data_IF_691827071305
#
_entry.id   IF_691827071305
#
_cell.length_a   1.000
_cell.length_b   1.000
_cell.length_c   1.000
_cell.angle_alpha   90.00
_cell.angle_beta   90.00
_cell.angle_gamma   90.00
#
_symmetry.space_group_name_H-M   'P 1'
#
loop_
_entity.id
_entity.type
_entity.pdbx_description
1 polymer ?
#
# COMPACT_ATOMS: atom_id res chain seq x y z
N UNK A 1 51.95 8.15 -7.59
CA UNK A 1 51.55 9.59 -6.85
C UNK A 1 51.39 10.76 -7.72
N UNK A 2 49.90 11.02 -8.08
CA UNK A 2 48.34 10.69 -6.88
C UNK A 2 47.43 10.38 -7.47
N UNK A 3 47.02 9.86 -6.45
CA UNK A 3 45.17 9.31 -7.34
C UNK A 3 44.54 10.45 -6.20
N UNK A 4 43.61 11.08 -7.60
CA UNK A 4 42.20 12.29 -6.81
C UNK A 4 41.34 11.70 -6.21
N UNK A 5 41.60 10.83 -4.91
CA UNK A 5 39.93 10.61 -4.71
C UNK A 5 39.22 11.51 -4.02
N UNK A 6 38.81 12.17 -5.40
CA UNK A 6 37.21 12.88 -4.89
C UNK A 6 36.15 12.52 -4.36
N UNK A 7 36.45 12.99 -2.86
CA UNK A 7 35.30 12.51 -1.74
C UNK A 7 34.19 13.04 -2.09
N UNK A 8 33.27 12.26 -2.69
CA UNK A 8 31.69 12.59 -3.09
C UNK A 8 31.08 13.36 -1.67
N UNK A 9 30.92 14.40 -1.29
CA UNK A 9 30.10 15.25 -0.29
C UNK A 9 29.02 14.28 -0.43
N UNK A 10 28.53 13.69 0.96
CA UNK A 10 27.17 13.45 1.23
C UNK A 10 26.20 14.80 1.30
N UNK A 11 26.08 15.33 0.19
CA UNK A 11 24.59 16.11 -0.22
C UNK A 11 23.34 14.84 0.94
N UNK A 12 23.08 15.70 1.74
CA UNK A 12 22.07 15.16 2.53
C UNK A 12 20.45 15.09 1.15
N UNK A 13 20.46 13.68 1.18
CA UNK A 13 19.19 13.26 0.20
C UNK A 13 18.03 13.58 0.89
N UNK A 14 17.38 14.97 0.92
CA UNK A 14 16.47 15.46 0.63
C UNK A 14 15.46 15.16 0.25
N UNK A 15 14.80 13.81 0.15
CA UNK A 15 14.18 12.79 -0.91
C UNK A 15 12.53 14.44 -0.47
N UNK A 16 12.05 14.83 -1.70
CA UNK A 16 11.07 15.09 -1.07
C UNK A 16 9.59 14.35 -0.49
N UNK A 17 9.99 14.53 0.94
CA UNK A 17 8.46 13.99 2.42
C UNK A 17 7.46 15.04 1.56
N UNK A 18 7.43 15.30 0.28
CA UNK A 18 6.25 16.36 0.19
C UNK A 18 5.12 16.23 -1.21
N UNK A 19 5.01 15.07 -1.80
CA UNK A 19 3.73 14.84 -2.48
C UNK A 19 2.65 14.82 -1.81
N UNK A 20 2.01 15.82 -1.85
CA UNK A 20 0.36 16.01 -1.54
C UNK A 20 -0.36 15.31 -2.37
N UNK A 21 -0.55 13.63 -2.49
CA UNK A 21 -1.36 12.85 -3.48
C UNK A 21 -1.58 11.30 -3.02
N UNK A 22 -3.14 11.87 -3.06
CA UNK A 22 -4.39 10.78 -2.80
C UNK A 22 -3.56 9.91 -4.18
N UNK A 23 -3.41 8.32 -3.22
CA UNK A 23 -2.74 7.07 -4.34
C UNK A 23 -4.19 6.60 -4.54
N UNK A 24 -4.31 6.43 -5.87
CA UNK A 24 -5.61 4.81 -5.82
C UNK A 24 -4.79 3.58 -6.12
N UNK A 25 -5.88 2.72 -5.81
CA UNK A 25 -4.67 1.40 -5.94
C UNK A 25 -6.53 0.59 -6.28
N UNK A 26 -5.43 -0.33 -7.30
CA UNK A 26 -6.27 -1.49 -7.35
C UNK A 26 -6.12 -2.75 -6.53
N UNK A 27 -5.69 -2.80 -5.38
CA UNK A 27 -5.72 -4.11 -4.75
C UNK A 27 -6.94 -3.68 -3.39
N UNK A 28 -6.56 -4.62 -2.55
CA UNK A 28 -7.81 -5.12 -1.26
C UNK A 28 -6.93 -4.29 -0.27
N UNK A 29 -8.47 -3.66 0.13
CA UNK A 29 -7.90 -2.40 1.05
C UNK A 29 -7.15 -3.14 2.51
N UNK A 30 -7.34 -4.78 2.85
CA UNK A 30 -6.95 -5.47 3.89
C UNK A 30 -5.24 -5.54 3.68
N UNK A 31 -5.08 -5.46 2.72
CA UNK A 31 -4.00 -5.38 1.86
C UNK A 31 -3.02 -4.19 2.00
N UNK A 32 -3.63 -2.83 2.42
CA UNK A 32 -2.90 -1.72 2.60
C UNK A 32 -1.65 -2.02 3.03
N UNK A 33 -0.57 -0.65 2.15
CA UNK A 33 0.39 -0.54 3.28
C UNK A 33 -0.20 0.91 4.66
N UNK A 34 -1.32 0.89 4.59
CA UNK A 34 -1.28 2.39 5.54
C UNK A 34 -1.76 1.96 6.96
N UNK A 35 -1.23 2.43 8.11
CA UNK A 35 -1.27 2.33 8.82
C UNK A 35 -2.74 2.22 9.98
N UNK A 36 -3.71 3.54 8.95
CA UNK A 36 -5.20 3.16 9.34
C UNK A 36 -6.07 2.53 7.83
N UNK A 37 -6.98 2.02 8.65
CA UNK A 37 -7.80 1.82 7.31
C UNK A 37 -9.52 2.01 7.83
N UNK A 38 -9.74 2.55 6.60
CA UNK A 38 -11.24 3.33 7.02
C UNK A 38 -12.03 1.82 7.05
N UNK A 39 -13.29 1.74 7.87
CA UNK A 39 -14.30 0.71 7.92
C UNK A 39 -15.83 1.53 7.19
N UNK A 40 -16.46 0.99 6.40
CA UNK A 40 -18.01 1.89 6.16
C UNK A 40 -18.74 1.36 6.95
N UNK A 41 -19.50 2.08 7.90
CA UNK A 41 -20.54 1.68 9.14
C UNK A 41 -21.80 2.21 8.54
N UNK A 42 -22.83 1.56 9.58
CA UNK A 42 -24.02 2.41 9.53
C UNK A 42 -23.92 2.58 10.78
N UNK A 43 -24.90 3.34 11.90
CA UNK A 43 -25.21 4.00 13.08
C UNK A 43 -26.09 3.15 13.39
N UNK A 44 -26.69 1.71 13.14
CA UNK A 44 -27.56 0.98 14.09
C UNK A 44 -26.89 -0.31 14.04
N UNK A 45 -25.62 -0.35 14.12
CA UNK A 45 -25.29 -1.84 14.80
C UNK A 45 -24.87 -2.73 13.76
N UNK A 46 -25.19 -3.28 12.59
CA UNK A 46 -24.84 -4.35 11.76
C UNK A 46 -23.66 -4.30 11.00
N UNK A 47 -23.00 -5.57 10.79
CA UNK A 47 -21.56 -5.36 9.94
C UNK A 47 -22.29 -6.59 8.93
N UNK A 48 -23.07 -6.93 8.23
CA UNK A 48 -23.81 -7.87 7.26
C UNK A 48 -22.77 -8.91 6.18
N UNK A 49 -22.59 -7.51 5.52
CA UNK A 49 -22.01 -7.66 3.92
C UNK A 49 -20.96 -6.65 3.38
N UNK A 50 -20.41 -7.31 2.23
CA UNK A 50 -19.36 -5.93 1.68
C UNK A 50 -18.22 -5.83 2.71
N UNK A 51 -17.36 -4.68 3.11
CA UNK A 51 -16.05 -4.35 3.45
C UNK A 51 -16.50 -4.77 5.40
N UNK A 52 -17.71 -4.25 5.51
CA UNK A 52 -17.52 -4.40 6.90
C UNK A 52 -18.19 -5.88 7.55
N UNK A 53 -18.34 -6.97 6.80
CA UNK A 53 -18.33 -7.64 7.66
C UNK A 53 -17.54 -8.67 7.68
N UNK A 54 -16.01 -7.90 6.58
CA UNK A 54 -15.02 -8.60 6.50
C UNK A 54 -14.33 -7.89 7.83
N UNK A 55 -14.18 -6.67 8.06
CA UNK A 55 -14.11 -5.77 9.45
C UNK A 55 -14.65 -6.63 10.55
N UNK A 56 -15.56 -7.44 10.71
CA UNK A 56 -16.44 -7.89 11.76
C UNK A 56 -15.42 -9.31 12.40
N UNK A 57 -15.50 -9.47 10.87
CA UNK A 57 -14.30 -11.03 10.93
C UNK A 57 -12.89 -10.92 11.57
N UNK A 58 -12.64 -10.09 10.72
CA UNK A 58 -11.14 -9.36 11.46
C UNK A 58 -11.08 -9.12 13.08
N UNK A 59 -12.23 -8.39 13.09
CA UNK A 59 -11.82 -7.26 13.96
C UNK A 59 -13.12 -7.84 15.29
N UNK A 60 -13.03 -8.80 15.78
CA UNK A 60 -14.51 -9.26 16.46
C UNK A 60 -14.64 -8.17 17.63
N UNK A 61 -13.52 -8.28 18.44
CA UNK A 61 -13.91 -7.65 19.68
C UNK A 61 -14.17 -5.87 19.58
N UNK A 62 -13.83 -5.02 18.41
CA UNK A 62 -14.15 -3.75 17.58
C UNK A 62 -15.61 -3.97 17.45
N UNK A 63 -16.43 -4.84 16.39
CA UNK A 63 -17.81 -4.92 16.44
C UNK A 63 -18.59 -5.17 17.57
N UNK A 64 -17.91 -6.08 18.85
CA UNK A 64 -19.01 -6.00 19.74
C UNK A 64 -18.84 -4.64 20.45
N UNK A 65 -17.76 -3.96 20.71
CA UNK A 65 -18.17 -2.15 20.87
C UNK A 65 -18.32 -1.23 20.51
N UNK A 66 -18.66 -1.62 18.89
CA UNK A 66 -19.36 -0.63 18.10
C UNK A 66 -20.69 -1.49 18.12
N UNK A 67 -21.55 -2.04 18.18
CA UNK A 67 -22.93 -2.73 18.26
C UNK A 67 -23.27 -2.21 19.44
N UNK A 68 -22.63 -1.35 20.79
CA UNK A 68 -22.63 -2.10 21.80
C UNK A 68 -22.91 0.08 21.86
N UNK A 69 -22.12 0.99 21.27
CA UNK A 69 -22.01 2.51 20.91
C UNK A 69 -23.51 2.23 20.26
N UNK A 70 -23.65 1.75 18.90
CA UNK A 70 -24.76 2.03 18.30
C UNK A 70 -25.86 1.85 19.05
N UNK A 71 -26.29 1.20 19.84
CA UNK A 71 -27.76 0.85 21.14
C UNK A 71 -28.01 1.87 21.79
N UNK A 72 -26.58 2.32 22.36
CA UNK A 72 -26.91 3.51 23.28
C UNK A 72 -26.83 4.84 22.15
N UNK A 73 -26.86 4.99 21.25
CA UNK A 73 -26.82 6.43 20.01
C UNK A 73 -25.93 6.50 20.43
N UNK A 74 -25.07 6.50 20.77
CA UNK A 74 -23.16 7.56 20.63
C UNK A 74 -22.88 7.87 19.18
N UNK A 75 -23.00 6.68 18.37
CA UNK A 75 -22.76 7.02 17.07
C UNK A 75 -23.51 7.75 15.94
N UNK A 76 -23.76 8.43 15.31
CA UNK A 76 -24.16 9.32 14.04
C UNK A 76 -23.50 9.57 13.30
N UNK A 77 -24.02 9.91 12.13
CA UNK A 77 -23.20 10.81 11.06
C UNK A 77 -22.22 11.79 10.97
N UNK A 78 -21.58 11.99 10.72
CA UNK A 78 -20.23 12.64 10.84
C UNK A 78 -19.65 12.25 12.34
N UNK A 79 -19.66 11.28 12.90
CA UNK A 79 -19.04 10.76 14.15
C UNK A 79 -18.00 9.42 13.92
N UNK A 80 -16.62 9.75 14.04
CA UNK A 80 -16.25 8.41 13.40
C UNK A 80 -15.29 7.86 15.21
N UNK A 81 -16.26 6.27 14.78
CA UNK A 81 -15.74 5.51 15.76
C UNK A 81 -14.11 5.05 15.74
N UNK A 82 -13.31 5.33 16.40
CA UNK A 82 -11.46 4.59 16.25
C UNK A 82 -11.45 3.51 17.50
N UNK A 83 -11.17 2.50 16.46
CA UNK A 83 -10.36 1.35 17.49
C UNK A 83 -8.85 1.42 17.42
N UNK A 84 -8.44 0.80 18.35
CA UNK A 84 -6.83 0.33 18.06
C UNK A 84 -6.25 -0.91 18.22
N UNK A 85 -5.32 -1.31 17.42
CA UNK A 85 -4.85 -2.69 17.71
C UNK A 85 -2.53 -2.12 17.72
N UNK A 86 -2.23 -3.34 17.72
CA UNK A 86 -0.85 -2.85 17.77
C UNK A 86 -0.11 -2.29 16.86
N UNK A 87 -1.21 -2.88 15.78
CA UNK A 87 -0.52 -3.04 14.06
C UNK A 87 -1.21 -1.81 13.26
N UNK A 88 -2.57 -1.84 13.65
CA UNK A 88 -3.22 -0.66 12.78
C UNK A 88 -4.73 -0.02 13.34
N UNK A 89 -5.03 1.13 13.04
CA UNK A 89 -5.89 1.67 13.36
C UNK A 89 -7.14 1.38 12.83
N UNK A 90 -8.46 1.12 12.95
CA UNK A 90 -9.61 0.99 12.32
C UNK A 90 -10.59 2.33 12.40
N UNK A 91 -10.85 3.10 11.35
CA UNK A 91 -12.08 4.37 11.61
C UNK A 91 -13.51 3.89 11.11
N UNK A 92 -14.10 3.52 12.05
CA UNK A 92 -15.31 3.15 11.53
C UNK A 92 -16.19 4.26 11.26
N UNK A 93 -16.27 4.70 9.96
CA UNK A 93 -16.76 5.87 9.19
C UNK A 93 -18.01 5.52 9.09
N UNK A 94 -19.11 6.21 10.03
CA UNK A 94 -20.58 6.15 9.29
C UNK A 94 -20.68 6.77 8.08
N UNK A 95 -21.25 5.53 6.83
CA UNK A 95 -22.05 6.48 5.57
C UNK A 95 -23.19 6.04 5.64
N UNK A 96 -23.68 5.28 6.75
CA UNK A 96 -25.14 5.13 6.69
C UNK A 96 -25.77 5.16 8.03
N UNK A 97 -27.39 5.84 8.02
CA UNK A 97 -27.66 5.82 9.02
C UNK A 97 -28.23 4.13 9.26
N UNK A 98 -29.23 3.61 8.21
CA UNK A 98 -29.76 2.55 8.32
C UNK A 98 -29.20 1.51 7.12
N UNK A 99 -28.60 0.00 7.42
CA UNK A 99 -28.22 -0.49 6.19
C UNK A 99 -29.41 -1.07 5.24
N UNK A 100 -30.33 -0.92 5.64
CA UNK A 100 -31.27 -1.15 4.36
C UNK A 100 -31.30 0.42 3.57
N UNK A 101 -31.25 1.18 3.93
CA UNK A 101 -31.64 2.67 3.05
C UNK A 101 -30.08 3.10 2.44
N UNK A 102 -30.23 3.87 1.17
CA UNK A 102 -28.78 4.18 0.39
C UNK A 102 -28.22 5.41 1.31
N UNK A 103 -26.40 5.62 1.08
CA UNK A 103 -26.09 6.47 1.45
C UNK A 103 -26.50 7.95 0.83
N UNK A 104 -25.92 8.82 1.47
CA UNK A 104 -25.99 10.27 1.08
C UNK A 104 -25.35 11.14 1.06
N UNK A 105 -24.63 11.71 0.04
CA UNK A 105 -23.48 12.67 0.09
C UNK A 105 -22.58 13.55 1.14
N UNK A 106 -23.81 14.52 1.85
CA UNK A 106 -23.69 14.60 2.94
C UNK A 106 -23.17 14.18 4.18
N UNK A 107 -23.48 12.67 4.16
CA UNK A 107 -23.18 11.78 4.90
C UNK A 107 -21.82 11.32 5.13
N UNK A 108 -21.23 11.39 3.92
CA UNK A 108 -19.52 11.36 3.69
C UNK A 108 -19.00 12.62 3.71
N UNK A 109 -19.35 13.65 3.62
CA UNK A 109 -18.88 14.64 3.20
C UNK A 109 -18.63 15.16 5.13
N UNK A 110 -19.55 14.95 5.87
CA UNK A 110 -19.83 15.25 7.36
C UNK A 110 -19.10 14.17 8.39
N UNK A 111 -18.34 12.92 7.60
CA UNK A 111 -17.96 12.66 8.00
C UNK A 111 -15.86 12.57 8.06
N UNK A 112 -15.76 12.83 6.50
CA UNK A 112 -14.60 13.78 5.74
C UNK A 112 -14.13 15.01 6.78
N UNK A 113 -15.20 15.67 6.61
CA UNK A 113 -14.94 17.30 7.87
C UNK A 113 -14.56 16.90 9.25
N UNK A 114 -14.90 15.66 9.62
CA UNK A 114 -14.40 15.44 11.50
C UNK A 114 -13.33 14.63 10.94
N UNK A 115 -12.86 13.82 9.96
CA UNK A 115 -11.76 13.13 9.56
C UNK A 115 -10.55 13.70 9.42
N UNK A 116 -10.64 15.00 8.81
CA UNK A 116 -9.86 16.05 8.40
C UNK A 116 -9.48 16.78 9.89
N UNK A 117 -10.63 17.17 10.76
CA UNK A 117 -10.01 18.34 12.01
C UNK A 117 -9.70 17.11 13.18
N UNK A 118 -9.57 15.82 13.03
CA UNK A 118 -8.89 15.46 14.11
C UNK A 118 -8.34 13.89 14.08
N UNK A 119 -7.61 13.35 12.91
CA UNK A 119 -7.16 12.33 12.64
C UNK A 119 -5.59 12.65 13.00
N UNK A 120 -4.84 13.74 13.40
CA UNK A 120 -3.99 13.77 14.73
C UNK A 120 -3.56 13.60 15.60
N UNK A 121 -5.23 13.77 16.06
CA UNK A 121 -5.39 13.81 17.68
C UNK A 121 -5.51 11.87 17.83
N UNK A 122 -6.20 11.08 16.48
CA UNK A 122 -5.80 9.65 16.54
C UNK A 122 -4.49 9.34 16.20
N UNK A 123 -3.24 10.06 15.83
CA UNK A 123 -2.15 9.71 15.69
C UNK A 123 -1.98 9.27 14.44
N UNK A 124 -3.05 9.51 13.68
CA UNK A 124 -3.02 8.54 12.40
C UNK A 124 -1.92 9.41 11.15
N UNK A 125 -1.05 8.65 10.92
CA UNK A 125 0.41 8.76 10.07
C UNK A 125 0.24 8.52 8.86
N UNK A 126 -0.50 7.77 8.48
CA UNK A 126 -1.33 7.03 6.57
C UNK A 126 -2.16 6.50 6.80
N UNK A 127 -3.26 6.94 6.25
CA UNK A 127 -4.79 6.05 5.76
C UNK A 127 -5.04 5.65 4.52
N UNK A 128 -6.07 4.75 4.65
CA UNK A 128 -6.90 3.86 3.50
C UNK A 128 -8.51 4.25 3.28
N UNK A 129 -8.75 4.71 2.58
CA UNK A 129 -10.25 4.54 2.23
C UNK A 129 -10.85 3.57 1.28
N UNK A 130 -11.53 3.02 1.61
CA UNK A 130 -12.52 2.28 0.20
C UNK A 130 -13.45 3.69 -0.15
N UNK A 131 -14.21 3.05 -1.66
CA UNK A 131 -15.16 4.29 -2.39
C UNK A 131 -15.84 4.33 -0.87
N UNK A 132 -16.41 5.36 -0.68
CA UNK A 132 -16.92 5.72 0.36
C UNK A 132 -18.54 5.72 0.18
N UNK A 133 -19.51 5.37 0.78
CA UNK A 133 -20.63 5.55 0.07
C UNK A 133 -21.29 4.67 -1.01
N UNK A 134 -20.28 4.14 -1.81
CA UNK A 134 -20.68 3.26 -3.02
C UNK A 134 -20.98 2.04 -3.19
N UNK A 135 -21.30 1.37 -4.08
CA UNK A 135 -22.01 -0.24 -4.38
C UNK A 135 -23.06 -0.70 -3.38
N UNK A 136 -22.78 -1.10 -2.09
CA UNK A 136 -23.74 -0.65 -1.28
C UNK A 136 -24.68 0.30 -0.94
N UNK A 137 -24.12 0.93 -0.60
CA UNK A 137 -25.04 2.51 -0.79
C UNK A 137 -24.73 3.43 -2.13
N UNK A 138 -25.01 3.13 -3.15
CA UNK A 138 -25.73 3.12 -4.32
C UNK A 138 -25.60 5.09 -4.59
N UNK A 139 -24.39 5.39 -4.48
CA UNK A 139 -23.34 6.67 -4.60
C UNK A 139 -22.67 6.63 -5.93
N UNK A 140 -22.68 7.50 -6.86
CA UNK A 140 -21.93 7.60 -7.78
C UNK A 140 -20.29 7.47 -7.31
N UNK A 141 -19.13 7.19 -7.64
CA UNK A 141 -17.95 6.94 -7.48
C UNK A 141 -17.38 8.34 -8.04
N UNK A 142 -17.67 8.41 -9.55
CA UNK A 142 -16.82 9.56 -10.27
C UNK A 142 -17.56 10.77 -9.85
N UNK A 143 -18.74 11.26 -10.20
CA UNK A 143 -19.44 11.95 -10.18
C UNK A 143 -19.91 12.85 -8.85
N UNK A 144 -20.13 12.03 -7.87
CA UNK A 144 -20.11 12.65 -6.38
C UNK A 144 -19.17 12.42 -5.25
N UNK A 145 -18.72 11.41 -5.19
CA UNK A 145 -17.66 10.80 -3.82
C UNK A 145 -15.98 11.23 -4.62
N UNK A 146 -15.77 10.79 -5.33
CA UNK A 146 -14.11 10.75 -6.26
C UNK A 146 -13.84 12.15 -5.55
N UNK A 147 -14.91 13.27 -6.47
CA UNK A 147 -14.20 14.92 -6.25
C UNK A 147 -14.46 15.08 -4.71
N UNK A 148 -15.47 14.40 -4.49
CA UNK A 148 -15.58 15.36 -2.29
C UNK A 148 -14.60 14.42 -1.84
N UNK A 149 -14.66 13.16 -1.95
CA UNK A 149 -13.20 12.82 -1.11
C UNK A 149 -11.84 13.54 -1.85
N UNK A 150 -11.13 14.25 -2.48
CA UNK A 150 -10.60 14.47 -3.03
C UNK A 150 -10.11 15.84 -2.45
N UNK A 151 -11.18 16.43 -2.31
CA UNK A 151 -11.23 17.85 -2.31
C UNK A 151 -10.87 18.01 -0.51
N UNK A 152 -11.24 17.40 0.20
CA UNK A 152 -10.75 17.05 2.09
C UNK A 152 -9.66 16.51 2.10
N UNK A 153 -9.53 15.26 0.84
CA UNK A 153 -8.11 14.28 0.99
C UNK A 153 -6.72 15.22 0.70
N UNK A 154 -6.85 15.98 0.03
CA UNK A 154 -5.43 16.43 -0.76
C UNK A 154 -4.93 17.22 0.02
N UNK A 155 -5.22 17.84 1.36
CA UNK A 155 -5.14 18.79 2.18
C UNK A 155 -3.90 17.49 2.85
N UNK A 156 -4.38 17.16 3.05
CA UNK A 156 -3.51 16.23 4.50
C UNK A 156 -2.10 15.98 4.18
N UNK A 157 -1.36 16.43 5.05
CA UNK A 157 0.59 16.13 4.86
C UNK A 157 0.67 14.54 5.05
N UNK A 158 0.01 13.96 4.94
CA UNK A 158 0.17 12.30 5.36
C UNK A 158 -0.16 11.63 3.92
N UNK A 159 0.15 10.28 3.72
CA UNK A 159 -0.28 9.49 2.52
C UNK A 159 -1.48 8.92 2.89
N UNK A 160 -2.27 9.36 1.74
CA UNK A 160 -3.59 8.45 1.35
C UNK A 160 -4.09 7.72 0.72
N UNK A 161 -4.31 6.96 0.56
CA UNK A 161 -4.72 5.88 -0.58
C UNK A 161 -5.94 5.46 0.15
N UNK A 162 -6.44 5.33 -1.90
CA UNK A 162 -7.82 5.20 -2.54
C UNK A 162 -7.93 4.00 -2.94
N UNK A 163 -8.55 2.63 -2.34
CA UNK A 163 -8.94 1.55 -3.15
C UNK A 163 -10.09 1.48 -3.79
N UNK A 164 -9.55 1.29 -5.56
CA UNK A 164 -10.26 1.31 -6.52
C UNK A 164 -11.11 -0.31 -6.42
N UNK A 165 -12.57 -0.35 -6.05
CA UNK A 165 -13.20 -1.62 -6.45
C UNK A 165 -13.28 -1.82 -7.98
N UNK A 166 -12.14 -3.09 -8.28
CA UNK A 166 -12.44 -3.47 -9.07
C UNK A 166 -13.37 -4.61 -8.95
N UNK A 167 -14.45 -4.63 -9.74
CA UNK A 167 -15.13 -5.74 -10.17
C UNK A 167 -14.59 -6.95 -10.71
N UNK A 168 -13.59 -7.17 -10.73
CA UNK A 168 -12.90 -8.38 -11.57
C UNK A 168 -13.83 -9.87 -12.06
N UNK A 169 -14.27 -9.79 -12.81
CA UNK A 169 -15.26 -10.73 -13.51
C UNK A 169 -14.71 -12.51 -12.02
N UNK A 170 -13.98 -12.82 -11.50
CA UNK A 170 -13.00 -13.61 -10.86
C UNK A 170 -12.86 -13.24 -9.05
N UNK A 171 -13.78 -11.76 -9.05
CA UNK A 171 -13.77 -11.47 -7.37
C UNK A 171 -14.66 -12.71 -6.90
N UNK A 172 -14.15 -13.54 -6.19
CA UNK A 172 -14.99 -14.33 -5.42
C UNK A 172 -14.36 -13.82 -4.33
N UNK A 173 -15.48 -12.87 -3.45
CA UNK A 173 -15.23 -13.00 -2.05
C UNK A 173 -14.64 -13.93 -1.14
N UNK A 174 -13.58 -14.13 -1.79
CA UNK A 174 -12.47 -15.30 -0.99
C UNK A 174 -13.00 -15.62 0.23
N UNK A 175 -13.60 -16.58 0.40
CA UNK A 175 -13.64 -17.34 1.72
C UNK A 175 -12.39 -16.87 2.74
N UNK A 176 -12.83 -15.61 3.88
CA UNK A 176 -11.58 -15.58 4.67
C UNK A 176 -11.12 -16.54 4.89
N UNK A 177 -10.13 -17.28 4.76
CA UNK A 177 -9.60 -18.40 4.70
C UNK A 177 -8.55 -18.10 5.87
N UNK A 178 -8.17 -19.00 6.80
CA UNK A 178 -7.64 -19.16 7.84
C UNK A 178 -6.29 -18.58 7.84
N UNK A 179 -5.60 -18.57 6.43
CA UNK A 179 -4.49 -18.26 5.84
C UNK A 179 -4.34 -16.79 5.63
N UNK A 180 -5.59 -16.23 5.05
CA UNK A 180 -5.69 -14.89 4.02
C UNK A 180 -5.69 -13.90 5.46
N UNK A 181 -6.79 -14.21 6.62
CA UNK A 181 -6.61 -13.15 7.89
C UNK A 181 -5.16 -13.79 8.72
N UNK A 182 -4.78 -14.85 8.86
CA UNK A 182 -3.04 -15.27 9.13
C UNK A 182 -2.27 -13.97 8.44
N UNK A 183 -2.10 -13.78 7.05
CA UNK A 183 -1.64 -12.60 6.70
C UNK A 183 -1.91 -11.87 6.59
N UNK A 184 -3.48 -11.07 6.93
CA UNK A 184 -3.28 -9.51 7.33
C UNK A 184 -3.23 -9.27 9.03
N UNK A 185 -2.86 -10.36 9.81
CA UNK A 185 -1.86 -10.12 11.37
C UNK A 185 -0.96 -10.17 11.46
N UNK A 186 0.12 -10.94 10.02
CA UNK A 186 1.27 -10.59 10.14
C UNK A 186 2.14 -9.40 9.92
N UNK A 187 2.90 -9.02 10.71
CA UNK A 187 3.67 -7.19 10.40
C UNK A 187 4.37 -7.58 8.98
N UNK A 188 4.91 -6.27 8.40
CA UNK A 188 6.02 -6.93 7.62
C UNK A 188 7.38 -7.03 8.19
N UNK A 189 7.47 -8.21 8.21
CA UNK A 189 9.03 -8.62 8.83
C UNK A 189 9.90 -6.67 8.67
N UNK A 190 10.63 -6.95 9.47
CA UNK A 190 12.06 -6.10 9.37
C UNK A 190 12.72 -6.82 8.46
N UNK A 191 12.50 -6.84 7.23
CA UNK A 191 13.89 -7.09 6.25
C UNK A 191 14.80 -6.09 6.38
N UNK A 192 16.23 -5.91 6.20
CA UNK A 192 17.47 -5.47 6.06
C UNK A 192 17.48 -5.01 4.88
N UNK A 193 18.47 -4.31 4.35
CA UNK A 193 19.16 -3.60 3.14
C UNK A 193 19.67 -4.93 2.70
N UNK A 194 20.40 -5.06 3.39
CA UNK A 194 21.80 -6.32 3.49
C UNK A 194 20.80 -7.83 2.84
N UNK A 195 19.72 -7.74 3.73
CA UNK A 195 18.62 -9.77 3.60
C UNK A 195 18.62 -9.07 2.11
N UNK A 196 17.94 -8.16 1.70
CA UNK A 196 17.33 -8.14 0.65
C UNK A 196 18.09 -7.76 -0.70
N UNK A 197 19.20 -7.36 -0.13
CA UNK A 197 20.31 -7.53 -1.42
C UNK A 197 20.79 -8.83 -1.68
N UNK A 198 21.22 -9.93 -0.84
CA UNK A 198 21.37 -11.35 -0.85
C UNK A 198 20.17 -12.25 -1.22
N UNK A 199 18.51 -11.93 -1.16
CA UNK A 199 18.00 -12.26 -1.64
C UNK A 199 17.87 -11.99 -2.87
N UNK A 200 17.83 -10.88 -3.46
CA UNK A 200 18.25 -10.46 -5.21
C UNK A 200 19.39 -11.43 -5.72
N UNK A 201 20.63 -11.50 -4.94
CA UNK A 201 21.76 -12.08 -5.92
C UNK A 201 21.46 -13.61 -6.13
N UNK A 202 20.74 -14.38 -4.71
CA UNK A 202 20.23 -15.63 -5.05
C UNK A 202 19.23 -15.50 -5.93
N UNK A 203 18.56 -15.18 -5.88
CA UNK A 203 17.59 -15.13 -7.00
C UNK A 203 17.97 -15.07 -8.54
N UNK A 204 19.07 -13.99 -8.97
CA UNK A 204 19.33 -14.03 -9.94
C UNK A 204 20.44 -14.90 -10.25
N UNK A 205 21.48 -15.33 -9.80
CA UNK A 205 22.42 -16.56 -9.68
C UNK A 205 21.96 -17.70 -9.83
N UNK A 206 20.53 -18.22 -9.01
CA UNK A 206 19.74 -19.39 -9.07
C UNK A 206 19.45 -19.82 -10.87
N UNK A 207 20.29 -20.56 -11.47
CA UNK A 207 20.19 -21.89 -12.73
C UNK A 207 18.69 -21.81 -13.09
N UNK A 208 17.91 -22.20 -11.87
CA UNK A 208 16.53 -22.58 -11.49
C UNK A 208 15.27 -21.66 -12.60
N UNK A 209 16.03 -20.41 -11.80
CA UNK A 209 14.70 -19.04 -12.08
C UNK A 209 15.44 -18.18 -13.32
N UNK A 210 16.41 -18.75 -13.66
CA UNK A 210 17.00 -18.06 -15.17
C UNK A 210 16.61 -17.90 -16.39
N UNK A 211 16.10 -19.03 -16.80
CA UNK A 211 15.36 -19.07 -18.50
C UNK A 211 14.96 -17.41 -18.84
N UNK A 212 14.24 -16.68 -17.84
CA UNK A 212 13.57 -15.78 -18.29
C UNK A 212 15.13 -14.75 -18.68
N UNK A 213 16.16 -14.60 -17.91
CA UNK A 213 16.90 -13.26 -18.09
C UNK A 213 18.29 -14.16 -18.66
N UNK A 214 17.84 -15.39 -19.22
CA UNK A 214 19.18 -16.02 -20.13
C UNK A 214 18.55 -15.88 -21.73
N UNK A 215 16.93 -15.49 -21.70
CA UNK A 215 16.49 -15.20 -23.06
C UNK A 215 16.77 -13.27 -23.59
N UNK A 216 17.12 -12.85 -22.34
CA UNK A 216 17.22 -11.26 -22.66
C UNK A 216 18.82 -11.05 -22.77
N UNK A 217 19.60 -11.42 -21.56
CA UNK A 217 20.89 -11.16 -21.41
C UNK A 217 21.98 -12.47 -21.87
N UNK A 218 23.27 -11.73 -22.35
CA UNK A 218 24.15 -12.80 -22.24
C UNK A 218 25.19 -13.01 -21.49
N UNK A 219 25.08 -12.26 -20.29
CA UNK A 219 26.28 -12.70 -19.14
C UNK A 219 25.34 -11.40 -18.24
N UNK A 220 25.87 -11.91 -17.03
CA UNK A 220 25.51 -11.40 -15.69
C UNK A 220 26.36 -11.61 -14.75
N UNK A 221 27.26 -10.43 -14.13
CA UNK A 221 28.22 -10.38 -13.36
C UNK A 221 27.25 -9.83 -11.81
N UNK A 222 27.68 -10.50 -11.07
CA UNK A 222 27.43 -9.98 -9.75
C UNK A 222 28.67 -9.80 -8.60
N UNK A 223 28.64 -8.80 -8.31
CA UNK A 223 29.38 -8.45 -6.65
C UNK A 223 28.65 -7.45 -5.73
N UNK A 224 29.39 -7.91 -4.41
CA UNK A 224 28.84 -7.25 -3.34
C UNK A 224 28.58 -5.55 -3.52
N UNK A 225 28.78 -5.06 -4.44
CA UNK A 225 28.43 -3.49 -4.83
C UNK A 225 27.10 -3.12 -6.09
N UNK A 226 27.19 -4.12 -6.59
CA UNK A 226 26.44 -3.78 -8.10
C UNK A 226 25.96 -5.56 -8.80
N UNK A 227 25.33 -5.38 -9.65
CA UNK A 227 25.08 -6.31 -10.77
C UNK A 227 24.68 -5.46 -11.87
N UNK A 228 25.44 -6.58 -12.80
CA UNK A 228 25.69 -6.01 -14.32
C UNK A 228 25.24 -6.63 -15.21
N UNK A 229 24.02 -6.18 -16.19
CA UNK A 229 23.61 -7.18 -17.05
C UNK A 229 23.86 -6.95 -18.74
N UNK A 230 24.39 -7.55 -19.08
CA UNK A 230 25.10 -7.56 -20.62
C UNK A 230 24.02 -8.38 -21.58
N UNK A 231 23.74 -7.79 -22.65
CA UNK A 231 22.97 -8.38 -23.85
C UNK A 231 23.77 -7.46 -25.29
N UNK A 232 24.13 -8.63 -25.52
CA UNK A 232 24.90 -8.03 -27.19
C UNK A 232 25.77 -6.92 -27.11
N UNK A 233 25.47 -5.56 -27.07
CA UNK A 233 26.70 -4.58 -26.89
C UNK A 233 26.33 -3.50 -25.99
N UNK A 234 24.96 -3.99 -25.38
CA UNK A 234 24.39 -3.09 -23.78
C UNK A 234 24.66 -3.47 -22.99
N UNK A 235 25.01 -2.55 -21.94
CA UNK A 235 24.72 -2.91 -20.21
C UNK A 235 23.77 -1.90 -19.47
N UNK A 236 23.49 -2.78 -18.06
CA UNK A 236 22.49 -2.23 -17.38
C UNK A 236 23.18 -2.43 -16.13
N UNK A 237 23.77 -1.61 -15.00
CA UNK A 237 24.23 -2.00 -13.97
C UNK A 237 23.20 -1.12 -12.75
N UNK A 238 22.72 -2.55 -12.17
CA UNK A 238 22.08 -1.61 -10.76
C UNK A 238 23.02 -2.30 -9.42
N UNK A 239 23.18 -0.85 -9.05
CA UNK A 239 24.11 -0.65 -7.40
C UNK A 239 23.05 -1.15 -6.20
N UNK A 240 23.73 -1.50 -5.26
CA UNK A 240 23.32 -2.11 -4.36
C UNK A 240 23.02 -0.67 -3.52
N UNK A 241 23.44 0.42 -3.71
CA UNK A 241 22.93 1.74 -3.04
C UNK A 241 21.96 2.19 -3.40
N UNK A 242 21.00 2.18 -5.02
CA UNK A 242 20.26 2.12 -5.68
C UNK A 242 18.71 1.85 -5.46
N UNK A 243 19.10 0.22 -4.78
CA UNK A 243 18.39 -0.74 -3.96
C UNK A 243 17.99 -0.53 -2.92
N UNK A 244 18.95 0.50 -2.11
CA UNK A 244 18.66 0.69 -0.43
C UNK A 244 18.20 1.91 -0.61
N UNK A 245 18.26 2.32 -1.60
CA UNK A 245 17.23 3.78 -1.75
C UNK A 245 15.81 3.65 -1.85
N UNK A 246 16.10 2.84 -3.32
CA UNK A 246 14.17 2.35 -3.22
C UNK A 246 13.67 1.54 -2.11
N UNK A 247 14.37 0.71 -1.39
CA UNK A 247 13.86 -0.20 -0.06
C UNK A 247 13.69 0.79 1.06
N UNK A 248 14.11 2.10 1.66
CA UNK A 248 14.25 3.06 2.30
C UNK A 248 12.53 3.50 2.07
N UNK A 249 12.19 4.06 0.80
CA UNK A 249 11.31 4.41 0.97
C UNK A 249 9.71 3.20 0.56
N UNK A 250 9.91 1.84 0.17
CA UNK A 250 9.09 1.14 -0.39
C UNK A 250 9.19 0.62 1.35
N UNK A 251 10.25 0.47 2.36
CA UNK A 251 9.27 0.27 3.75
C UNK A 251 8.84 1.38 4.59
N UNK A 252 9.39 2.40 4.48
CA UNK A 252 8.21 3.42 4.75
C UNK A 252 6.89 3.84 4.61
N UNK A 253 6.58 4.08 3.03
CA UNK A 253 5.51 4.24 2.58
C UNK A 253 5.05 3.07 1.93
N UNK A 254 5.50 1.61 2.14
CA UNK A 254 4.92 0.60 1.60
C UNK A 254 4.77 0.73 0.33
N UNK A 255 4.73 1.20 -0.73
CA UNK A 255 4.76 1.25 -2.26
C UNK A 255 5.53 2.46 -2.70
N UNK A 256 6.04 1.79 -3.53
CA UNK A 256 6.82 3.16 -4.85
C UNK A 256 6.47 2.63 -6.26
N UNK A 257 6.20 4.08 -6.92
CA UNK A 257 6.16 4.18 -8.46
C UNK A 257 7.32 3.46 -9.10
N UNK A 258 7.45 3.45 -10.84
CA UNK A 258 8.43 3.23 -11.30
C UNK A 258 9.48 4.87 -11.72
N UNK A 259 8.55 5.38 -11.81
CA UNK A 259 8.98 6.97 -12.25
C UNK A 259 9.34 7.99 -10.33
N UNK A 260 9.50 7.55 -9.11
CA UNK A 260 9.86 7.86 -7.89
C UNK A 260 11.12 7.28 -7.52
N UNK A 261 11.71 6.91 -8.53
CA UNK A 261 13.06 5.89 -8.77
C UNK A 261 14.27 6.88 -9.33
N UNK A 262 15.49 7.18 -8.47
CA UNK A 262 16.14 7.82 -8.92
C UNK A 262 15.94 7.91 -10.39
N UNK A 263 16.49 8.97 -10.93
CA UNK A 263 17.27 9.35 -12.47
C UNK A 263 18.42 8.75 -13.16
N UNK A 264 19.25 8.43 -11.75
CA UNK A 264 20.74 7.61 -11.83
C UNK A 264 19.99 6.15 -12.37
N UNK A 265 19.48 5.90 -11.80
CA UNK A 265 19.29 4.77 -12.48
C UNK A 265 17.94 4.58 -13.95
N UNK A 266 17.22 5.76 -13.99
CA UNK A 266 16.16 5.19 -15.03
C UNK A 266 16.94 5.57 -16.55
N UNK A 267 17.95 6.17 -16.72
CA UNK A 267 18.69 6.85 -17.46
C UNK A 267 19.30 5.37 -18.41
N UNK A 268 19.72 4.52 -18.21
CA UNK A 268 20.45 3.82 -18.62
C UNK A 268 19.55 2.27 -19.52
N UNK A 269 19.31 2.05 -20.39
CA UNK A 269 18.77 1.21 -21.53
C UNK A 269 19.85 0.00 -21.64
N UNK A 270 18.66 -1.26 -21.96
CA UNK A 270 19.15 -2.16 -22.72
C UNK A 270 18.03 -2.65 -23.19
N UNK A 271 18.32 -3.53 -24.68
CA UNK A 271 17.28 -4.18 -25.30
C UNK A 271 15.79 -3.46 -25.51
N UNK A 272 16.21 -2.44 -25.44
CA UNK A 272 14.52 -1.43 -25.36
C UNK A 272 14.30 -1.56 -24.12
N UNK A 273 14.58 -2.07 -23.44
CA UNK A 273 14.04 -1.59 -21.53
C UNK A 273 15.02 -0.93 -20.55
N UNK A 274 14.06 0.02 -19.77
CA UNK A 274 14.49 0.80 -19.12
C UNK A 274 15.46 -0.08 -17.50
N UNK A 275 16.40 0.57 -17.42
CA UNK A 275 17.13 -0.23 -15.85
C UNK A 275 16.44 -0.54 -14.58
N UNK A 276 15.18 0.89 -14.49
CA UNK A 276 14.40 0.90 -13.61
C UNK A 276 13.05 -0.31 -14.10
N UNK A 277 12.45 -0.66 -14.88
CA UNK A 277 11.72 -1.92 -15.36
C UNK A 277 12.68 -3.33 -14.96
N UNK A 278 13.88 -3.60 -14.99
CA UNK A 278 14.35 -4.85 -15.11
C UNK A 278 14.83 -5.17 -13.28
N UNK A 279 14.94 -3.78 -12.56
CA UNK A 279 14.92 -3.56 -11.14
C UNK A 279 13.91 -4.14 -10.85
N UNK A 280 12.65 -3.32 -10.89
CA UNK A 280 11.24 -3.87 -10.48
C UNK A 280 11.31 -5.17 -10.86
N UNK A 281 11.41 -6.29 -12.15
CA UNK A 281 10.90 -7.13 -12.65
C UNK A 281 11.69 -8.05 -11.68
N UNK A 282 13.13 -7.87 -11.17
CA UNK A 282 13.96 -8.31 -10.07
C UNK A 282 13.44 -8.53 -8.63
N UNK A 283 12.79 -7.65 -8.25
CA UNK A 283 12.53 -6.99 -7.10
C UNK A 283 11.22 -8.12 -7.02
N UNK A 284 10.41 -7.71 -7.91
CA UNK A 284 8.92 -8.20 -7.51
C UNK A 284 8.75 -9.78 -7.59
N UNK A 285 10.15 -10.89 -7.48
CA UNK A 285 10.50 -12.07 -7.58
C UNK A 285 10.52 -12.16 -6.22
N UNK A 286 10.90 -11.52 -5.21
CA UNK A 286 11.46 -11.38 -3.90
C UNK A 286 9.30 -12.02 -3.70
N UNK A 287 9.62 -12.97 -2.33
CA UNK A 287 8.34 -13.01 -2.01
C UNK A 287 7.17 -12.17 -1.00
N UNK A 288 8.12 -11.39 -0.73
CA UNK A 288 8.00 -10.15 0.31
C UNK A 288 7.21 -8.72 -1.23
N UNK A 289 7.94 -8.99 -1.68
CA UNK A 289 7.35 -7.70 -2.92
C UNK A 289 6.31 -8.09 -3.81
N UNK A 290 5.26 -7.11 -3.94
CA UNK A 290 4.36 -7.33 -5.73
C UNK A 290 4.66 -6.52 -6.64
N UNK A 291 3.90 -6.70 -7.75
CA UNK A 291 4.01 -5.62 -8.18
C UNK A 291 2.41 -5.19 -8.30
N UNK A 292 2.04 -3.85 -8.35
CA UNK A 292 0.61 -3.28 -8.56
C UNK A 292 0.71 -2.03 -9.33
N UNK A 293 -0.90 -1.73 -9.23
CA UNK A 293 -0.79 -0.55 -10.31
C UNK A 293 -1.25 0.72 -9.29
N UNK A 294 -0.65 1.68 -9.56
CA UNK A 294 -0.57 2.95 -8.88
C UNK A 294 -1.51 4.22 -9.49
N UNK A 295 -2.74 4.36 -8.74
CA UNK A 295 -3.06 5.49 -10.23
C UNK A 295 -2.70 6.77 -9.18
N UNK A 296 -3.01 7.82 -10.45
CA UNK A 296 -2.40 9.83 -9.48
C UNK A 296 -3.84 10.38 -10.50
N UNK A 297 -4.25 11.58 -9.33
CA UNK A 297 -5.18 12.44 -11.04
C UNK A 297 -4.12 13.34 -11.08
N UNK A 298 -4.22 13.59 -12.80
CA UNK A 298 -3.94 14.66 -13.34
C UNK A 298 -4.00 15.25 -14.44
N UNK A 299 -4.56 16.53 -14.14
CA UNK A 299 -5.63 17.01 -15.07
C UNK A 299 -7.07 16.90 -14.95
N UNK A 300 -7.44 16.15 -14.50
CA UNK A 300 -8.87 15.02 -14.05
C UNK A 300 -8.78 14.02 -14.33
N UNK A 301 -7.86 13.41 -15.23
CA UNK A 301 -7.85 11.93 -15.42
C UNK A 301 -6.86 11.18 -14.22
N UNK A 302 -7.31 9.65 -14.67
CA UNK A 302 -7.06 9.00 -13.78
C UNK A 302 -5.56 7.89 -14.66
N UNK A 303 -4.29 8.82 -14.09
CA UNK A 303 -2.97 8.06 -14.74
C UNK A 303 -2.60 7.03 -14.48
N UNK A 304 -2.93 5.48 -14.52
CA UNK A 304 -2.30 4.39 -13.83
C UNK A 304 -0.77 4.25 -14.24
N UNK A 305 0.02 4.20 -13.41
CA UNK A 305 1.14 3.47 -13.36
C UNK A 305 1.70 2.40 -12.63
N UNK A 306 2.98 1.64 -13.23
CA UNK A 306 3.57 0.24 -12.55
C UNK A 306 4.10 0.52 -10.87
N UNK A 307 4.02 -0.12 -10.07
CA UNK A 307 4.81 -0.02 -8.94
C UNK A 307 5.21 -0.79 -8.18
N UNK A 308 5.70 -0.78 -7.43
CA UNK A 308 6.09 -1.86 -5.96
C UNK A 308 5.25 -2.16 -4.87
N UNK A 309 4.71 -2.96 -4.38
CA UNK A 309 3.82 -3.37 -2.82
C UNK A 309 5.25 -4.00 -2.10
N UNK A 310 5.28 -3.55 -0.95
CA UNK A 310 6.27 -4.65 -0.03
C UNK A 310 5.00 -4.83 1.06
N UNK A 311 5.12 -6.13 1.19
CA UNK A 311 4.00 -7.05 2.10
C UNK A 311 4.96 -8.12 2.79
N UNK A 312 3.83 -8.31 3.85
CA UNK A 312 4.31 -9.45 4.90
C UNK A 312 4.38 -10.25 3.99
N UNK A 313 5.60 -10.82 4.45
CA UNK A 313 6.57 -12.87 3.94
C UNK A 313 5.52 -13.51 4.54
N UNK A 314 4.75 -14.42 3.22
CA UNK A 314 4.06 -15.32 3.38
C UNK A 314 4.40 -16.76 4.18
N UNK A 315 5.89 -16.46 4.12
CA UNK A 315 6.84 -17.86 5.07
C UNK A 315 6.94 -17.61 6.63
N UNK A 316 6.60 -15.80 6.94
CA UNK A 316 7.02 -15.39 7.96
C UNK A 316 6.54 -16.18 9.50
N UNK A 317 7.47 -16.66 9.98
CA UNK A 317 7.03 -17.37 11.74
C UNK A 317 6.31 -16.20 12.41
N UNK A 318 5.02 -16.17 12.51
CA UNK A 318 4.31 -15.58 13.18
C UNK A 318 4.58 -15.95 14.76
N UNK A 319 5.36 -14.89 15.47
CA UNK A 319 5.45 -15.19 16.74
C UNK A 319 4.52 -14.97 18.08
N UNK A 320 3.62 -15.96 18.34
CA UNK A 320 2.71 -16.06 18.81
C UNK A 320 3.14 -15.61 20.21
N UNK A 321 3.74 -14.64 20.29
CA UNK A 321 3.85 -14.30 21.75
C UNK A 321 3.32 -13.25 22.43
N UNK A 322 2.64 -13.45 23.03
CA UNK A 322 1.56 -13.04 24.29
C UNK A 322 0.27 -13.32 23.28
N UNK A 323 -0.65 -14.50 24.17
CA UNK A 323 -1.85 -14.79 24.55
C UNK A 323 -1.95 -13.30 25.37
N UNK A 324 -2.68 -11.80 25.39
CA UNK A 324 -3.28 -11.55 25.84
C UNK A 324 -4.42 -12.02 26.78
N UNK A 325 -3.99 -12.68 28.10
CA UNK A 325 -4.89 -13.17 29.15
C UNK A 325 -5.63 -11.73 29.53
N UNK A 326 -6.81 -11.55 29.04
CA UNK A 326 -7.89 -10.40 29.43
C UNK A 326 -9.05 -10.55 28.88
#
# INVERSE_FOLDING_TARGET
MNSNSETREIENYNYPLGQKVITYLDINLFESPAQTLVNTVNTVGVMGKGIALTFKQLYPEMFQRYRQICQEKQLEVGKLYVYRTRNKIVVNFPTKKHWRRPSQVDYIEAGLQNFVATYQNYGITSVSFPQLGCGNGELDWETQVQPLMESYLHTLPIPVYIHLYSKSPNFVPERLDHSFIRKLHVERERISTHQLWQDLINFTSSKTNSPYLMDIFTTVEITDEYMCFTATDQKAIIYQEDVEDLWNILRIRGTIRENEVSQQITDQHIAGTSTTVLLFNLLSRLRYIKNITLGTRKNGELVREQGLQYVPDPKAKVSIDNEITL
#
